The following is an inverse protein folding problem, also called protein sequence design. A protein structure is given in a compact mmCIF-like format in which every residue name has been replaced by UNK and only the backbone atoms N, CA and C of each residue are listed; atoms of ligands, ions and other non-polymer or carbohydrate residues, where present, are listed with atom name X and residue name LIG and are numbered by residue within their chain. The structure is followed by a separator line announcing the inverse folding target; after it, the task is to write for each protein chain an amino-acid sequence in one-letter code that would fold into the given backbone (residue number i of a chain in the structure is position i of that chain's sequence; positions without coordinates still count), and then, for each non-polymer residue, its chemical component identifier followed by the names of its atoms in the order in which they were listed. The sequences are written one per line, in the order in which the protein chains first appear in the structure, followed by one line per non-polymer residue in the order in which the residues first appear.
data_IF_943038321907
#
_entry.id   IF_943038321907
#
_cell.length_a   1.000
_cell.length_b   1.000
_cell.length_c   1.000
_cell.angle_alpha   90.00
_cell.angle_beta   90.00
_cell.angle_gamma   90.00
#
_symmetry.space_group_name_H-M   'P 1'
#
loop_
_entity.id
_entity.type
_entity.pdbx_description
1 polymer ?
#
# COMPACT_ATOMS: atom_id res chain seq x y z
N UNK A 1 33.36 30.58 13.50
CA UNK A 1 31.79 30.35 11.90
C UNK A 1 32.53 29.18 11.59
N UNK A 2 33.31 28.89 11.12
CA UNK A 2 33.49 27.63 10.21
C UNK A 2 33.01 26.26 10.54
N UNK A 3 32.97 25.96 11.54
CA UNK A 3 32.13 24.55 12.34
C UNK A 3 30.57 24.79 12.07
N UNK A 4 29.80 26.20 12.08
CA UNK A 4 28.60 26.06 11.61
C UNK A 4 28.14 25.65 10.17
N UNK A 5 29.09 26.20 9.26
CA UNK A 5 29.15 26.24 7.97
C UNK A 5 29.28 24.02 7.75
N UNK A 6 30.67 23.85 7.90
CA UNK A 6 30.74 22.48 7.48
C UNK A 6 29.84 21.88 8.25
N UNK A 7 28.65 21.93 9.81
CA UNK A 7 28.16 21.50 10.23
C UNK A 7 26.81 21.79 9.21
N UNK A 8 26.56 22.17 8.35
CA UNK A 8 25.46 22.56 7.83
C UNK A 8 25.34 21.96 5.95
N UNK A 9 26.97 21.79 5.92
CA UNK A 9 27.04 21.39 4.53
C UNK A 9 27.21 19.55 4.30
N UNK A 10 27.82 19.14 5.42
CA UNK A 10 27.81 17.67 6.31
C UNK A 10 26.09 17.10 6.32
N UNK A 11 25.49 18.23 7.11
CA UNK A 11 24.40 17.69 7.24
C UNK A 11 23.23 17.70 6.13
N UNK A 12 23.13 18.68 5.20
CA UNK A 12 22.26 18.94 4.18
C UNK A 12 22.68 18.42 3.07
N UNK A 13 24.12 17.77 2.82
CA UNK A 13 24.28 17.21 1.29
C UNK A 13 23.86 15.63 1.79
N UNK A 14 24.11 15.09 3.03
CA UNK A 14 24.30 13.70 3.24
C UNK A 14 22.41 13.15 3.03
N UNK A 15 21.54 14.33 4.04
CA UNK A 15 20.20 14.02 4.29
C UNK A 15 19.86 14.17 2.77
N UNK A 16 20.00 15.19 1.67
CA UNK A 16 19.77 15.20 0.75
C UNK A 16 19.82 14.29 -0.48
N UNK A 17 21.28 13.67 -0.34
CA UNK A 17 21.40 12.54 -0.91
C UNK A 17 20.91 10.97 -0.97
N UNK A 18 20.50 10.61 0.55
CA UNK A 18 19.79 9.68 0.66
C UNK A 18 17.90 9.70 0.63
N UNK A 19 17.82 11.12 0.48
CA UNK A 19 16.55 10.92 0.72
C UNK A 19 15.89 10.52 -0.85
N UNK A 20 17.05 11.18 -1.90
CA UNK A 20 16.86 10.59 -3.61
C UNK A 20 17.25 9.67 -3.97
N UNK A 21 18.42 8.91 -3.13
CA UNK A 21 18.24 7.04 -3.11
C UNK A 21 17.36 6.65 -3.36
N UNK A 22 16.85 7.04 -1.64
CA UNK A 22 15.51 6.02 -0.79
C UNK A 22 14.28 6.40 -1.72
N UNK A 23 14.19 7.58 -2.31
CA UNK A 23 13.08 7.74 -2.86
C UNK A 23 13.15 6.85 -4.60
N UNK A 24 14.94 7.16 -5.46
CA UNK A 24 14.64 5.79 -6.40
C UNK A 24 14.17 4.23 -6.18
N UNK A 25 15.22 3.98 -4.59
CA UNK A 25 14.86 1.95 -4.24
C UNK A 25 13.23 2.19 -3.85
N UNK A 26 12.69 2.88 -3.03
CA UNK A 26 11.00 2.93 -3.29
C UNK A 26 10.75 2.72 -4.71
N UNK A 27 10.58 3.34 -5.48
CA UNK A 27 10.08 3.33 -7.13
C UNK A 27 10.95 2.28 -7.46
N UNK A 28 11.84 1.92 -7.75
CA UNK A 28 12.28 0.23 -7.74
C UNK A 28 12.02 -0.40 -7.44
N UNK A 29 11.27 -0.72 -5.90
CA UNK A 29 10.84 -1.85 -5.50
C UNK A 29 9.12 -1.26 -6.17
N UNK A 30 8.70 -1.01 -6.26
CA UNK A 30 7.52 -0.76 -6.46
C UNK A 30 7.81 -1.18 -8.03
N UNK A 31 8.28 -0.60 -8.80
CA UNK A 31 8.24 -1.07 -10.50
C UNK A 31 8.78 -2.78 -10.21
N UNK A 32 9.98 -3.00 -9.86
CA UNK A 32 10.35 -4.43 -9.27
C UNK A 32 8.95 -5.56 -9.18
N UNK A 33 8.14 -5.39 -7.86
CA UNK A 33 7.24 -5.81 -7.81
C UNK A 33 5.74 -5.81 -8.55
N UNK A 34 5.65 -5.02 -9.50
CA UNK A 34 4.78 -4.44 -10.45
C UNK A 34 4.83 -5.51 -11.58
N UNK A 35 6.54 -5.86 -12.18
CA UNK A 35 6.78 -5.90 -13.42
C UNK A 35 6.72 -7.73 -13.28
N UNK A 36 6.64 -8.93 -12.33
CA UNK A 36 6.07 -9.76 -12.63
C UNK A 36 4.72 -10.28 -12.55
N UNK A 37 4.15 -8.71 -11.71
CA UNK A 37 2.63 -9.35 -12.12
C UNK A 37 1.78 -8.64 -13.25
N UNK A 38 2.68 -8.09 -14.19
CA UNK A 38 2.04 -7.88 -15.05
C UNK A 38 1.61 -9.57 -16.20
N UNK A 39 2.59 -10.52 -15.71
CA UNK A 39 2.86 -11.99 -16.88
C UNK A 39 1.69 -12.67 -15.90
N UNK A 40 1.04 -12.72 -14.54
CA UNK A 40 0.28 -13.56 -14.03
C UNK A 40 -1.13 -13.39 -14.58
N UNK A 41 -1.54 -12.30 -15.05
CA UNK A 41 -2.80 -12.14 -15.50
C UNK A 41 -3.30 -12.90 -16.86
N UNK A 42 -1.78 -13.12 -17.82
CA UNK A 42 -1.24 -14.04 -18.72
C UNK A 42 -1.63 -15.45 -18.71
N UNK A 43 -1.13 -15.84 -17.09
CA UNK A 43 -1.15 -17.07 -17.10
C UNK A 43 -1.94 -18.01 -16.00
N UNK A 44 -3.32 -16.72 -15.64
CA UNK A 44 -4.26 -17.36 -15.35
C UNK A 44 -5.50 -17.29 -16.69
N UNK A 45 -5.19 -16.68 -17.99
CA UNK A 45 -5.84 -16.68 -19.03
C UNK A 45 -5.70 -18.16 -19.76
N UNK A 46 -4.43 -18.86 -19.88
CA UNK A 46 -4.07 -19.77 -20.53
C UNK A 46 -4.57 -20.90 -19.74
N UNK A 47 -5.41 -20.77 -18.81
CA UNK A 47 -5.82 -22.29 -17.37
C UNK A 47 -6.90 -22.78 -18.08
N UNK A 48 -7.28 -24.04 -18.30
CA UNK A 48 -8.47 -24.57 -19.06
C UNK A 48 -9.69 -24.05 -17.61
N UNK A 49 -10.10 -23.65 -18.25
CA UNK A 49 -11.47 -23.25 -17.15
C UNK A 49 -12.05 -21.53 -17.31
N UNK A 50 -11.14 -20.84 -18.18
CA UNK A 50 -11.23 -19.61 -18.35
C UNK A 50 -12.87 -19.48 -18.73
N UNK A 51 -13.30 -20.32 -19.20
CA UNK A 51 -14.83 -20.01 -19.84
C UNK A 51 -16.24 -20.62 -19.15
N UNK A 52 -16.85 -20.02 -19.13
CA UNK A 52 -17.99 -19.90 -18.02
C UNK A 52 -18.39 -20.28 -17.16
N UNK A 53 -18.03 -19.11 -16.02
CA UNK A 53 -18.08 -19.91 -14.60
C UNK A 53 -19.84 -19.95 -14.56
N UNK A 54 -20.58 -21.16 -14.61
CA UNK A 54 -21.76 -21.73 -13.95
C UNK A 54 -22.09 -21.58 -13.35
N UNK A 55 -20.78 -21.96 -11.90
CA UNK A 55 -20.89 -21.60 -10.40
C UNK A 55 -20.40 -21.05 -9.38
N UNK A 56 -20.94 -19.99 -8.69
CA UNK A 56 -20.47 -19.51 -8.34
C UNK A 56 -19.72 -19.61 -6.84
N UNK A 57 -19.29 -20.80 -6.75
CA UNK A 57 -18.34 -21.10 -5.69
C UNK A 57 -17.20 -22.09 -6.39
N UNK A 58 -17.10 -21.82 -8.22
CA UNK A 58 -15.75 -22.29 -7.87
C UNK A 58 -14.55 -20.76 -8.38
N UNK A 59 -14.31 -20.69 -7.48
CA UNK A 59 -13.31 -19.39 -7.33
C UNK A 59 -11.93 -20.29 -7.82
N UNK A 60 -11.43 -19.78 -8.94
CA UNK A 60 -10.73 -20.48 -9.58
C UNK A 60 -9.17 -20.17 -9.11
N UNK A 61 -8.25 -21.32 -8.43
CA UNK A 61 -7.25 -20.72 -7.16
C UNK A 61 -6.25 -19.43 -7.71
N UNK A 62 -5.66 -19.74 -8.69
CA UNK A 62 -5.01 -19.01 -9.93
C UNK A 62 -5.46 -17.18 -9.98
N UNK A 63 -6.63 -16.94 -9.80
CA UNK A 63 -7.87 -15.93 -9.78
C UNK A 63 -7.54 -15.11 -8.18
N UNK A 64 -8.10 -16.60 -7.43
CA UNK A 64 -7.57 -15.63 -5.67
C UNK A 64 -6.72 -15.58 -5.22
N UNK A 65 -5.40 -16.27 -5.76
CA UNK A 65 -4.12 -15.88 -5.44
C UNK A 65 -3.41 -14.46 -6.40
N UNK A 66 -3.79 -14.58 -7.61
CA UNK A 66 -3.58 -13.14 -8.37
C UNK A 66 -4.53 -11.96 -7.46
N UNK A 67 -5.45 -12.30 -7.02
CA UNK A 67 -6.15 -10.79 -6.22
C UNK A 67 -5.40 -10.62 -4.59
N UNK A 68 -5.33 -11.45 -4.11
CA UNK A 68 -4.58 -11.11 -3.07
C UNK A 68 -3.37 -10.52 -3.42
N UNK A 69 -2.23 -10.90 -4.24
CA UNK A 69 -1.21 -10.30 -4.57
C UNK A 69 -0.98 -9.11 -5.25
N UNK A 70 -2.18 -8.32 -5.87
CA UNK A 70 -2.45 -7.33 -5.97
C UNK A 70 -3.06 -6.71 -4.68
N UNK A 71 -3.81 -7.39 -3.96
CA UNK A 71 -4.42 -6.16 -2.94
C UNK A 71 -2.80 -6.17 -1.99
N UNK A 72 -2.09 -6.84 -1.93
CA UNK A 72 -1.35 -6.61 -0.75
C UNK A 72 0.21 -6.00 -1.88
N UNK A 73 -0.28 -5.99 -2.96
CA UNK A 73 0.83 -4.94 -3.57
C UNK A 73 0.47 -3.41 -3.41
N UNK A 74 -0.73 -3.51 -3.40
CA UNK A 74 -1.58 -2.05 -3.63
C UNK A 74 -1.54 -1.51 -2.58
N UNK A 75 -1.76 -2.73 -1.13
CA UNK A 75 -1.49 -1.61 0.23
C UNK A 75 0.09 -1.68 0.56
N UNK A 76 0.99 -2.21 -0.33
CA UNK A 76 2.73 -1.72 -0.41
C UNK A 76 2.83 -0.27 -0.81
N UNK A 77 2.01 -0.25 -2.32
CA UNK A 77 2.22 0.98 -2.55
C UNK A 77 1.62 2.09 -2.11
N UNK A 78 0.73 2.21 -1.14
CA UNK A 78 0.17 2.70 -0.66
C UNK A 78 0.94 3.30 0.62
N UNK A 79 1.32 2.50 1.52
CA UNK A 79 2.45 2.29 2.71
C UNK A 79 3.53 3.07 2.01
N UNK A 80 4.32 2.67 1.03
CA UNK A 80 5.54 3.53 0.43
C UNK A 80 5.00 4.93 0.25
N UNK A 81 4.16 5.26 -0.65
CA UNK A 81 3.87 6.43 -0.69
C UNK A 81 3.62 7.34 0.39
N UNK A 82 3.03 6.99 1.59
CA UNK A 82 3.35 7.54 3.03
C UNK A 82 4.33 7.85 3.52
N UNK A 83 5.14 6.24 3.13
CA UNK A 83 6.92 6.97 3.65
C UNK A 83 7.55 7.78 2.90
N UNK A 84 7.43 7.80 1.32
CA UNK A 84 7.92 9.13 1.21
C UNK A 84 7.47 10.36 1.27
N UNK A 85 6.12 10.65 1.47
CA UNK A 85 5.67 11.68 1.82
C UNK A 85 6.15 12.03 3.88
N UNK A 86 6.24 11.18 4.55
CA UNK A 86 6.59 11.35 5.64
C UNK A 86 8.27 11.63 5.47
N UNK A 87 9.09 11.26 4.68
CA UNK A 87 10.53 11.59 4.79
C UNK A 87 10.70 12.58 4.13
N UNK A 88 9.92 12.78 3.22
CA UNK A 88 10.39 14.42 2.57
C UNK A 88 9.43 15.45 3.46
N UNK A 89 8.42 15.50 4.23
CA UNK A 89 7.92 16.29 5.54
C UNK A 89 8.88 17.01 6.34
N UNK A 90 9.40 15.35 7.13
CA UNK A 90 10.27 15.82 7.99
C UNK A 90 11.90 14.60 8.45
N UNK A 91 12.73 15.25 7.32
CA UNK A 91 13.83 14.63 6.95
C UNK A 91 14.74 14.53 8.55
N UNK A 92 14.70 13.69 8.72
CA UNK A 92 15.78 13.23 10.36
C UNK A 92 15.11 12.63 11.32
N UNK A 93 13.39 12.35 11.21
CA UNK A 93 13.00 12.52 12.18
C UNK A 93 12.40 11.11 12.71
N UNK A 94 12.81 10.32 13.46
CA UNK A 94 11.70 9.03 13.40
C UNK A 94 10.19 8.51 13.07
N UNK A 95 10.19 7.97 12.39
CA UNK A 95 8.75 7.65 12.16
C UNK A 95 7.70 7.53 13.15
N UNK A 96 6.48 8.30 13.37
CA UNK A 96 5.57 7.78 14.52
C UNK A 96 4.70 6.42 14.46
N UNK A 97 4.80 5.30 15.32
CA UNK A 97 4.49 4.41 15.04
C UNK A 97 4.04 3.48 13.78
N UNK A 98 5.51 2.95 13.10
CA UNK A 98 5.76 2.27 11.85
C UNK A 98 5.32 1.30 11.64
N UNK A 99 4.73 0.37 13.07
CA UNK A 99 4.17 -1.32 12.72
C UNK A 99 2.34 -0.64 12.76
N UNK A 100 1.47 0.40 13.35
CA UNK A 100 0.49 0.33 13.37
C UNK A 100 0.10 0.97 11.72
N UNK A 101 1.10 2.09 11.39
CA UNK A 101 1.31 2.36 10.03
C UNK A 101 1.11 1.49 8.97
N UNK A 102 1.95 0.21 9.07
CA UNK A 102 2.38 -1.09 8.27
C UNK A 102 1.03 -1.59 8.26
N UNK A 103 0.23 -1.78 10.07
CA UNK A 103 -0.98 -3.30 9.87
C UNK A 103 -2.01 -2.09 9.00
N UNK A 104 -2.34 -0.64 9.32
CA UNK A 104 -3.44 -0.24 8.85
C UNK A 104 -3.17 -0.41 7.49
N UNK A 105 -2.41 -0.07 6.59
CA UNK A 105 -2.27 -0.28 5.17
C UNK A 105 -2.73 -1.89 4.47
N UNK A 106 -1.94 -2.76 5.64
CA UNK A 106 -2.28 -4.15 4.58
C UNK A 106 -3.32 -4.62 4.82
N UNK A 107 -4.07 -4.38 5.79
CA UNK A 107 -5.40 -4.66 6.86
C UNK A 107 -6.37 -4.05 5.69
N UNK A 108 -6.30 -2.71 5.63
CA UNK A 108 -7.78 -2.07 4.67
C UNK A 108 -7.77 -2.27 3.16
N UNK A 109 -5.91 -2.72 2.70
CA UNK A 109 -6.11 -3.52 1.37
C UNK A 109 -6.62 -4.60 1.22
N UNK A 110 -6.34 -5.58 1.65
CA UNK A 110 -7.09 -7.17 2.60
C UNK A 110 -8.63 -6.81 2.25
N UNK A 111 -8.92 -6.28 3.19
CA UNK A 111 -10.61 -6.10 3.36
C UNK A 111 -11.25 -5.53 2.12
N UNK A 112 -10.37 -4.34 1.53
CA UNK A 112 -11.13 -4.13 0.30
C UNK A 112 -11.30 -5.08 -1.09
N UNK A 113 -10.18 -5.48 -1.21
CA UNK A 113 -9.28 -6.13 -1.90
C UNK A 113 -10.32 -7.61 -2.24
N UNK A 114 -10.93 -8.33 -0.96
CA UNK A 114 -11.58 -9.38 -0.57
C UNK A 114 -13.08 -8.65 -1.23
N UNK A 115 -13.58 -7.55 -0.47
CA UNK A 115 -14.78 -7.40 -0.29
C UNK A 115 -15.05 -7.12 -2.02
N UNK A 116 -14.37 -6.10 -2.74
CA UNK A 116 -14.10 -6.24 -4.36
C UNK A 116 -14.08 -7.42 -4.82
N UNK A 117 -13.09 -8.28 -4.77
CA UNK A 117 -13.31 -9.67 -5.38
C UNK A 117 -14.67 -10.50 -5.35
N UNK A 118 -15.77 -10.90 -3.76
CA UNK A 118 -16.66 -11.03 -3.92
C UNK A 118 -17.51 -10.58 -4.72
N UNK A 119 -17.63 -9.19 -4.77
CA UNK A 119 -18.23 -8.68 -5.47
C UNK A 119 -18.15 -8.56 -6.75
N UNK A 120 -17.25 -8.60 -6.97
CA UNK A 120 -17.01 -9.30 -8.45
C UNK A 120 -17.69 -10.26 -9.26
N UNK A 121 -17.10 -11.15 -8.19
CA UNK A 121 -17.57 -12.66 -8.64
C UNK A 121 -19.15 -12.87 -8.84
N UNK A 122 -19.75 -12.58 -7.85
CA UNK A 122 -21.28 -11.77 -7.55
C UNK A 122 -22.04 -11.25 -8.62
N UNK A 123 -20.97 -10.22 -9.32
CA UNK A 123 -21.60 -9.51 -10.43
C UNK A 123 -21.47 -9.85 -12.16
N UNK A 124 -20.93 -10.92 -11.84
CA UNK A 124 -20.20 -11.82 -13.28
C UNK A 124 -19.76 -11.25 -14.49
N UNK A 125 -18.24 -10.41 -13.32
CA UNK A 125 -17.24 -9.67 -13.80
C UNK A 125 -16.61 -10.10 -14.74
N UNK A 126 -16.00 -9.91 -15.66
CA UNK A 126 -14.52 -10.94 -16.59
C UNK A 126 -13.47 -10.34 -15.65
N UNK A 127 -12.73 -10.91 -16.04
CA UNK A 127 -11.23 -11.12 -15.41
C UNK A 127 -10.67 -10.09 -15.10
N UNK A 128 -10.63 -9.26 -16.36
CA UNK A 128 -9.63 -7.75 -15.97
C UNK A 128 -10.62 -6.79 -15.26
N UNK A 129 -11.80 -6.89 -15.38
CA UNK A 129 -12.67 -6.11 -14.21
C UNK A 129 -12.75 -6.25 -12.96
N UNK A 130 -12.70 -7.49 -12.74
CA UNK A 130 -12.23 -7.92 -11.14
C UNK A 130 -11.29 -7.67 -10.99
N UNK A 131 -10.02 -7.81 -11.51
CA UNK A 131 -8.74 -7.24 -10.99
C UNK A 131 -8.34 -6.03 -11.01
N UNK A 132 -9.12 -5.68 -11.94
CA UNK A 132 -9.32 -3.91 -11.74
C UNK A 132 -10.15 -3.19 -10.88
N UNK A 133 -11.03 -4.03 -10.42
CA UNK A 133 -11.85 -3.62 -8.98
C UNK A 133 -11.11 -4.12 -8.02
N UNK A 134 -10.30 -4.94 -7.59
CA UNK A 134 -10.02 -5.50 -6.40
C UNK A 134 -8.37 -4.31 -6.19
N UNK A 135 -7.60 -3.93 -7.29
CA UNK A 135 -6.97 -3.24 -7.22
C UNK A 135 -7.34 -1.97 -6.69
N UNK A 136 -8.36 -1.32 -7.91
CA UNK A 136 -8.22 -0.05 -6.80
C UNK A 136 -9.32 0.06 -5.56
N UNK A 137 -10.10 -1.01 -5.49
CA UNK A 137 -10.78 -1.11 -4.11
C UNK A 137 -9.41 -1.48 -2.97
N UNK A 138 -8.77 -2.20 -3.25
CA UNK A 138 -7.62 -2.21 -2.20
C UNK A 138 -6.68 -1.16 -1.97
N UNK A 139 -6.25 -0.27 -2.82
CA UNK A 139 -5.53 1.10 -2.80
C UNK A 139 -6.53 1.92 -1.99
N UNK A 140 -7.77 2.21 -2.19
CA UNK A 140 -8.63 3.13 -1.34
C UNK A 140 -8.73 2.58 0.02
N UNK A 141 -9.25 1.15 0.23
CA UNK A 141 -9.46 0.85 1.49
C UNK A 141 -7.95 1.02 2.14
N UNK A 142 -6.87 1.05 1.65
CA UNK A 142 -5.86 0.96 2.72
C UNK A 142 -5.65 2.29 2.98
N UNK A 143 -6.26 3.77 2.11
CA UNK A 143 -6.04 5.07 2.07
C UNK A 143 -7.18 5.60 3.20
N UNK A 144 -8.47 4.91 3.02
CA UNK A 144 -9.15 4.78 3.69
C UNK A 144 -9.35 4.76 5.39
N UNK A 145 -8.29 3.45 5.88
CA UNK A 145 -7.70 2.98 7.26
C UNK A 145 -6.91 4.11 7.45
N UNK A 146 -5.75 4.51 6.86
CA UNK A 146 -4.89 5.31 7.28
C UNK A 146 -5.85 6.88 7.67
N UNK A 147 -6.67 7.14 6.92
CA UNK A 147 -7.39 8.79 7.23
C UNK A 147 -7.67 7.87 8.99
N UNK A 148 -8.93 6.69 9.08
CA UNK A 148 -9.61 6.72 10.08
C UNK A 148 -8.57 6.57 10.97
N UNK A 149 -7.20 5.77 11.30
CA UNK A 149 -6.10 5.54 12.43
C UNK A 149 -5.81 6.48 12.59
N UNK A 150 -5.84 8.45 11.57
CA UNK A 150 -4.64 9.00 12.30
C UNK A 150 -5.85 9.86 12.52
N UNK A 151 -7.38 9.63 12.41
CA UNK A 151 -8.44 10.65 13.41
C UNK A 151 -8.39 10.25 14.82
N UNK A 152 -8.66 8.68 14.94
CA UNK A 152 -8.38 7.80 16.44
C UNK A 152 -8.01 8.02 17.17
N UNK A 153 -6.43 8.08 16.51
CA UNK A 153 -4.80 7.79 16.91
C UNK A 153 -4.51 9.24 17.43
N UNK A 154 -4.75 10.65 17.10
CA UNK A 154 -4.71 11.90 17.08
C UNK A 154 -5.58 12.29 18.25
N UNK A 155 -6.67 11.86 18.08
CA UNK A 155 -7.83 12.17 19.41
C UNK A 155 -7.30 11.29 20.33
N UNK A 156 -6.40 10.20 20.13
CA UNK A 156 -6.22 9.64 21.61
C UNK A 156 -4.96 10.32 22.49
N UNK A 157 -4.16 10.99 21.53
CA UNK A 157 -2.75 11.72 21.90
C UNK A 157 -3.54 13.38 22.36
N UNK A 158 -4.07 13.83 22.35
CA UNK A 158 -4.95 14.95 22.84
C UNK A 158 -5.03 14.88 24.09
N UNK A 159 -5.78 13.49 24.83
CA UNK A 159 -6.57 13.71 25.81
C UNK A 159 -5.66 13.16 26.77
N UNK A 160 -4.23 13.08 26.54
CA UNK A 160 -3.27 12.49 27.63
C UNK A 160 -2.31 14.15 28.14
N UNK A 161 -2.64 15.04 27.60
CA UNK A 161 -2.36 16.46 27.74
C UNK A 161 -2.99 17.30 28.72
N UNK A 162 -3.79 16.71 28.74
CA UNK A 162 -5.04 17.58 28.79
C UNK A 162 -5.29 17.80 31.10
N UNK A 163 -4.63 16.58 31.46
CA UNK A 163 -5.06 16.48 32.95
C UNK A 163 -4.00 16.08 33.54
N UNK A 164 -3.08 17.28 33.78
CA UNK A 164 -2.34 17.30 34.97
C UNK A 164 -3.46 17.39 36.10
N UNK A 165 -3.66 16.21 36.75
CA UNK A 165 -4.15 15.95 38.36
C UNK A 165 -2.51 15.71 39.37
#
# INVERSE_FOLDING_TARGET
MMRKLHDRLTTQASARLTASLLRRLIWGLIAMVWLPLAALPALAAISPGAVALVDPLNIQPALLFTAVVISTMSGATSLLMRIDRELSAAAGKPLPRPWIMSSSHMFGAWLAGILAFILSQQSGFGLWSTLGSVLSASFLGSKFLEVMTEKYLSAGSYRKNVDPA
#
